data_IF_118306517901
#
_entry.id   IF_118306517901
#
_cell.length_a   1.000
_cell.length_b   1.000
_cell.length_c   1.000
_cell.angle_alpha   90.00
_cell.angle_beta   90.00
_cell.angle_gamma   90.00
#
_symmetry.space_group_name_H-M   'P 1'
#
loop_
_entity.id
_entity.type
_entity.pdbx_description
1 polymer ?
#
# COMPACT_ATOMS: atom_id res chain seq x y z
N UNK A 1 -14.88 -7.40 37.57
CA UNK A 1 -13.67 -7.98 36.72
C UNK A 1 -12.67 -7.36 36.97
N UNK A 2 -11.79 -7.84 37.81
CA UNK A 2 -10.62 -7.40 38.55
C UNK A 2 -9.57 -7.48 37.96
N UNK A 3 -9.15 -5.95 37.85
CA UNK A 3 -7.94 -6.11 36.76
C UNK A 3 -6.92 -6.73 37.26
N UNK A 4 -5.58 -7.12 36.79
CA UNK A 4 -4.61 -8.07 36.85
C UNK A 4 -3.54 -6.77 37.52
N UNK A 5 -2.89 -7.87 38.65
CA UNK A 5 -1.98 -6.63 39.67
C UNK A 5 -0.58 -6.94 39.48
N UNK A 6 0.27 -5.72 39.12
CA UNK A 6 1.66 -6.09 39.65
C UNK A 6 2.37 -5.17 40.51
N UNK A 7 3.61 -5.46 40.86
CA UNK A 7 4.07 -4.65 41.73
C UNK A 7 4.06 -3.38 42.24
N UNK A 8 4.01 -2.86 40.44
CA UNK A 8 3.67 -1.43 40.17
C UNK A 8 2.32 -0.96 40.48
N UNK A 9 1.51 -1.53 40.94
CA UNK A 9 -0.16 -1.14 41.07
C UNK A 9 -1.09 -1.59 39.85
N UNK A 10 -2.39 -1.22 40.00
CA UNK A 10 -3.51 -1.66 39.29
C UNK A 10 -2.91 -1.31 37.66
N UNK A 11 -2.46 -2.28 36.53
CA UNK A 11 -2.14 -2.15 35.32
C UNK A 11 -3.31 -2.09 34.41
N UNK A 12 -3.57 -0.87 33.78
CA UNK A 12 -4.63 -0.99 32.66
C UNK A 12 -4.98 -1.73 32.26
N UNK A 13 -6.64 -1.74 31.24
CA UNK A 13 -7.34 -2.33 30.26
C UNK A 13 -6.47 -3.45 29.75
N UNK A 14 -7.26 -5.00 29.22
CA UNK A 14 -6.75 -6.08 28.48
C UNK A 14 -5.74 -5.75 27.49
N UNK A 15 -4.41 -5.65 26.79
CA UNK A 15 -3.46 -5.83 26.16
C UNK A 15 -4.09 -6.71 25.10
N UNK A 16 -5.16 -6.19 24.22
CA UNK A 16 -5.57 -7.34 23.00
C UNK A 16 -4.15 -7.82 22.56
N UNK A 17 -3.29 -7.74 22.13
CA UNK A 17 -2.28 -8.22 21.98
C UNK A 17 -1.83 -9.61 22.58
N UNK A 18 -1.71 -9.15 23.95
CA UNK A 18 -1.62 -10.81 24.58
C UNK A 18 -2.57 -11.32 23.93
N UNK A 19 -3.74 -11.38 23.57
CA UNK A 19 -4.89 -12.81 23.78
C UNK A 19 -4.51 -12.93 22.15
N UNK A 20 -4.21 -11.63 21.33
CA UNK A 20 -4.96 -12.33 19.64
C UNK A 20 -3.10 -11.95 18.77
N UNK A 21 -2.16 -11.98 19.14
CA UNK A 21 -1.25 -11.85 18.66
C UNK A 21 -1.07 -10.72 17.94
N UNK A 22 -0.13 -10.08 17.33
CA UNK A 22 0.11 -8.84 16.47
C UNK A 22 1.65 -8.84 15.72
N UNK A 23 2.17 -8.85 14.26
CA UNK A 23 3.26 -8.92 14.27
C UNK A 23 3.88 -7.42 14.18
N UNK A 24 2.91 -6.20 14.09
CA UNK A 24 3.26 -4.72 14.32
C UNK A 24 3.90 -4.68 16.27
N UNK A 25 3.15 -4.72 16.74
CA UNK A 25 4.50 -4.82 18.30
C UNK A 25 5.41 -5.95 18.63
N UNK A 26 5.48 -6.91 17.68
CA UNK A 26 6.38 -8.11 17.53
C UNK A 26 5.86 -9.07 18.44
N UNK A 27 4.50 -9.25 18.86
CA UNK A 27 3.45 -10.57 19.63
C UNK A 27 3.34 -11.70 18.62
N UNK A 28 4.23 -12.41 18.31
CA UNK A 28 4.23 -14.00 17.59
C UNK A 28 3.46 -14.50 18.11
N UNK A 29 2.91 -14.97 19.01
CA UNK A 29 2.05 -15.89 20.08
C UNK A 29 0.74 -15.45 20.14
N UNK A 30 -0.18 -16.13 19.67
CA UNK A 30 -1.82 -16.34 20.32
C UNK A 30 -2.11 -17.60 21.02
N UNK A 31 -2.29 -17.41 22.20
CA UNK A 31 -2.17 -16.81 23.26
C UNK A 31 -0.81 -16.83 24.02
N UNK A 32 -0.35 -15.03 23.87
CA UNK A 32 1.03 -15.37 24.94
C UNK A 32 1.21 -15.64 25.73
N UNK A 33 2.36 -16.69 26.46
CA UNK A 33 2.74 -17.26 27.93
C UNK A 33 2.20 -16.89 28.68
N UNK A 34 2.51 -15.45 28.98
CA UNK A 34 2.55 -14.33 29.70
C UNK A 34 1.71 -13.88 30.28
N UNK A 35 0.12 -13.84 29.04
CA UNK A 35 -1.26 -13.14 29.36
C UNK A 35 -1.47 -13.33 30.69
N UNK A 36 -2.51 -12.75 31.11
CA UNK A 36 -2.64 -12.88 32.50
C UNK A 36 -3.97 -11.91 32.55
N UNK A 37 -4.84 -12.32 33.86
CA UNK A 37 -5.93 -11.57 34.41
C UNK A 37 -7.40 -12.27 33.56
N UNK A 38 -7.07 -13.18 32.17
CA UNK A 38 -8.25 -13.83 31.55
C UNK A 38 -7.89 -15.12 31.19
N UNK A 39 -9.53 -16.18 31.31
CA UNK A 39 -8.91 -17.61 30.87
C UNK A 39 -8.80 -17.01 29.29
N UNK A 40 -7.02 -17.38 29.24
CA UNK A 40 -6.83 -17.77 27.17
C UNK A 40 -7.08 -18.58 26.67
N UNK A 41 -7.53 -18.04 25.35
CA UNK A 41 -8.24 -19.05 24.54
C UNK A 41 -7.45 -19.05 23.31
N UNK A 42 -7.46 -19.73 22.02
CA UNK A 42 -6.08 -19.69 20.58
C UNK A 42 -7.68 -18.23 19.76
N UNK A 43 -6.93 -17.39 19.69
CA UNK A 43 -7.92 -16.18 19.35
C UNK A 43 -7.42 -15.77 17.44
N UNK A 44 -7.98 -15.32 16.86
CA UNK A 44 -7.74 -14.77 15.75
C UNK A 44 -6.70 -13.77 15.63
N UNK A 45 -5.50 -13.73 14.79
CA UNK A 45 -4.50 -12.41 14.87
C UNK A 45 -5.43 -11.05 14.59
N UNK A 46 -4.73 -9.97 15.69
CA UNK A 46 -5.45 -8.67 16.01
C UNK A 46 -6.22 -7.77 15.20
N UNK A 47 -5.40 -8.12 13.71
CA UNK A 47 -5.89 -7.68 12.77
C UNK A 47 -7.37 -8.48 12.22
N UNK A 48 -7.53 -9.45 11.87
CA UNK A 48 -7.92 -10.32 11.37
C UNK A 48 -9.29 -10.38 12.14
N UNK A 49 -9.35 -9.95 13.65
CA UNK A 49 -10.29 -10.09 14.80
C UNK A 49 -11.20 -8.36 14.86
N UNK A 50 -9.67 -7.42 14.56
CA UNK A 50 -10.90 -6.70 14.61
C UNK A 50 -11.45 -5.85 13.06
N UNK A 51 -11.09 -6.07 12.18
CA UNK A 51 -11.43 -5.88 10.84
C UNK A 51 -12.43 -6.74 10.64
N UNK A 52 -12.56 -8.58 10.85
CA UNK A 52 -13.67 -9.50 10.96
C UNK A 52 -14.71 -9.19 11.65
N UNK A 53 -14.40 -8.61 13.17
CA UNK A 53 -15.98 -8.19 13.85
C UNK A 53 -16.18 -6.58 13.13
N UNK A 54 -15.86 -5.63 13.12
CA UNK A 54 -16.30 -4.56 12.84
C UNK A 54 -16.87 -4.12 11.60
N UNK A 55 -16.14 -5.09 10.23
CA UNK A 55 -17.08 -5.26 9.01
C UNK A 55 -18.29 -6.24 9.43
N UNK A 56 -17.96 -6.85 10.14
CA UNK A 56 -19.39 -7.62 10.14
C UNK A 56 -20.70 -7.76 10.71
N UNK A 57 -20.34 -6.44 11.83
CA UNK A 57 -21.53 -5.97 12.74
C UNK A 57 -21.69 -4.31 12.22
N UNK A 58 -20.79 -3.76 11.96
CA UNK A 58 -20.69 -2.18 11.29
C UNK A 58 -20.06 -2.01 10.22
N UNK A 59 -20.17 -2.48 8.97
CA UNK A 59 -19.82 -1.86 7.98
C UNK A 59 -19.66 -0.85 7.26
N UNK A 60 -20.64 0.10 7.89
CA UNK A 60 -20.43 1.69 7.47
C UNK A 60 -20.41 2.00 5.54
N UNK A 61 -21.24 1.14 5.33
CA UNK A 61 -21.07 1.70 3.39
C UNK A 61 -21.49 2.78 3.10
N UNK A 62 -20.49 3.60 2.18
CA UNK A 62 -21.17 4.74 1.47
C UNK A 62 -22.08 4.53 0.49
N UNK A 63 -22.35 4.90 -0.65
CA UNK A 63 -23.33 5.43 -1.52
C UNK A 63 -22.99 4.16 -2.88
N UNK A 64 -21.50 3.92 -2.63
CA UNK A 64 -21.49 3.32 -3.42
C UNK A 64 -20.99 1.49 -3.12
N UNK A 65 -21.50 1.48 -1.75
CA UNK A 65 -20.78 0.39 -1.04
C UNK A 65 -19.75 0.32 -0.01
N UNK A 66 -18.89 1.62 0.00
CA UNK A 66 -16.98 1.08 0.58
C UNK A 66 -17.70 1.28 2.03
N UNK A 67 -16.65 0.79 2.65
CA UNK A 67 -16.58 0.84 3.81
C UNK A 67 -16.33 1.99 4.70
N UNK A 68 -16.66 2.79 5.61
CA UNK A 68 -16.45 3.92 6.21
C UNK A 68 -15.70 3.49 7.59
N UNK A 69 -16.21 2.32 7.91
CA UNK A 69 -15.74 1.94 8.74
C UNK A 69 -13.96 2.30 9.75
N UNK A 70 -13.12 1.58 8.13
CA UNK A 70 -12.09 2.15 8.45
C UNK A 70 -10.79 3.22 8.59
N UNK A 71 -11.67 4.35 8.31
CA UNK A 71 -11.68 5.80 8.74
C UNK A 71 -12.16 6.45 10.16
N UNK A 72 -13.16 5.30 10.40
CA UNK A 72 -13.26 5.49 12.09
C UNK A 72 -12.50 5.10 13.05
N UNK A 73 -11.91 4.08 12.84
CA UNK A 73 -10.76 3.31 13.67
C UNK A 73 -9.26 4.22 13.04
N UNK A 74 -9.11 4.38 11.96
CA UNK A 74 -7.54 4.92 11.06
C UNK A 74 -7.80 6.22 11.16
N UNK A 75 -7.10 7.07 12.12
CA UNK A 75 -7.78 8.53 12.65
C UNK A 75 -7.64 9.62 11.33
N UNK A 76 -8.63 10.10 11.76
CA UNK A 76 -9.06 11.27 11.12
C UNK A 76 -8.98 12.34 12.53
N UNK A 77 -7.76 12.74 12.77
CA UNK A 77 -7.46 13.56 13.71
C UNK A 77 -7.72 14.98 12.90
N UNK A 78 -8.26 16.11 13.92
CA UNK A 78 -8.59 17.50 13.38
C UNK A 78 -7.81 17.62 15.14
N UNK A 79 -7.12 18.57 14.84
CA UNK A 79 -6.01 19.03 15.84
C UNK A 79 -6.99 20.15 16.82
N UNK A 80 -7.93 21.08 15.69
CA UNK A 80 -8.87 22.48 16.83
C UNK A 80 -9.81 21.49 17.30
N UNK A 81 -10.14 22.00 18.78
CA UNK A 81 -11.07 21.12 19.46
C UNK A 81 -12.35 22.32 18.82
N UNK A 82 -12.19 23.25 18.40
CA UNK A 82 -13.61 24.18 18.47
C UNK A 82 -14.49 23.19 16.63
N UNK A 83 -13.77 22.67 16.22
CA UNK A 83 -14.53 21.99 14.95
C UNK A 83 -14.19 19.94 15.30
N UNK A 84 -14.63 19.51 16.75
CA UNK A 84 -15.25 18.56 17.46
C UNK A 84 -16.96 18.54 17.04
N UNK A 85 -17.44 18.93 15.73
CA UNK A 85 -18.69 19.46 15.85
C UNK A 85 -19.01 18.65 14.23
N UNK A 86 -20.05 19.22 13.55
CA UNK A 86 -20.39 18.44 12.23
C UNK A 86 -19.88 19.34 11.14
N UNK A 87 -19.44 20.44 11.52
CA UNK A 87 -18.28 20.91 10.57
C UNK A 87 -17.00 20.11 10.08
N UNK A 88 -16.49 19.57 11.21
CA UNK A 88 -15.56 18.87 10.79
C UNK A 88 -15.13 17.82 9.55
N UNK A 89 -14.73 18.22 8.68
CA UNK A 89 -14.73 17.74 7.22
C UNK A 89 -14.02 16.41 7.27
N UNK A 90 -13.33 16.15 8.29
CA UNK A 90 -12.28 14.83 8.12
C UNK A 90 -13.26 13.61 8.73
N UNK A 91 -14.80 13.90 9.51
CA UNK A 91 -15.32 13.34 10.01
C UNK A 91 -16.48 12.63 9.50
N UNK A 92 -16.13 10.90 9.44
CA UNK A 92 -16.95 9.81 8.80
C UNK A 92 -18.54 9.30 9.55
N UNK A 93 -18.39 9.69 10.70
CA UNK A 93 -19.67 9.37 11.23
C UNK A 93 -20.88 10.56 11.85
N UNK A 94 -22.41 10.95 11.85
CA UNK A 94 -22.48 11.87 12.19
C UNK A 94 -22.17 11.67 13.85
N UNK A 95 -23.49 12.32 14.33
CA UNK A 95 -23.53 13.00 16.29
C UNK A 95 -23.76 11.93 16.89
N UNK A 96 -24.53 10.86 15.66
CA UNK A 96 -25.44 9.67 16.05
C UNK A 96 -24.71 8.87 16.21
N UNK A 97 -23.42 8.45 15.24
CA UNK A 97 -22.52 7.35 15.15
C UNK A 97 -23.02 6.74 13.74
N UNK A 98 -23.74 7.40 12.67
CA UNK A 98 -24.29 6.93 11.62
C UNK A 98 -23.31 6.96 11.08
N UNK A 99 -23.23 6.43 9.75
CA UNK A 99 -22.25 6.68 8.55
C UNK A 99 -22.62 8.34 7.35
N UNK A 100 -21.31 8.83 7.97
CA UNK A 100 -21.92 10.49 7.03
C UNK A 100 -22.12 10.37 5.74
N UNK A 101 -21.87 9.21 5.09
CA UNK A 101 -21.57 9.01 3.97
C UNK A 101 -22.56 8.31 2.98
N UNK A 102 -23.25 7.94 4.38
CA UNK A 102 -24.15 6.58 3.56
C UNK A 102 -24.91 6.90 2.21
N UNK A 103 -24.98 8.63 1.96
CA UNK A 103 -25.69 8.64 0.62
C UNK A 103 -25.07 9.71 -0.12
N UNK A 104 -23.43 9.36 -0.12
CA UNK A 104 -22.72 10.23 -0.83
C UNK A 104 -21.23 9.76 -0.90
N UNK A 105 -20.33 9.86 -1.63
CA UNK A 105 -19.12 9.36 -1.93
C UNK A 105 -17.93 9.97 -0.65
N UNK A 106 -16.99 8.39 0.40
CA UNK A 106 -16.60 8.77 1.18
C UNK A 106 -14.82 9.28 0.79
N UNK A 107 -14.77 9.36 -0.45
CA UNK A 107 -13.53 9.83 -1.06
C UNK A 107 -13.46 11.58 -0.88
N UNK A 108 -15.12 11.75 -1.17
CA UNK A 108 -14.78 13.38 -1.15
C UNK A 108 -15.01 13.72 0.37
N UNK A 109 -14.59 13.13 1.02
CA UNK A 109 -14.28 13.51 2.74
C UNK A 109 -12.92 14.37 2.86
N UNK A 110 -13.19 15.03 3.92
CA UNK A 110 -12.26 16.08 4.24
C UNK A 110 -10.80 15.24 4.27
N UNK A 111 -10.81 14.30 4.01
CA UNK A 111 -9.26 13.53 4.15
C UNK A 111 -9.24 12.68 5.55
N UNK A 112 -7.90 12.63 6.06
CA UNK A 112 -7.56 12.18 7.44
C UNK A 112 -5.87 11.64 7.39
N UNK A 113 -5.61 11.42 8.30
CA UNK A 113 -4.20 10.22 8.46
C UNK A 113 -4.00 9.58 7.23
N UNK A 114 -4.77 8.99 6.48
CA UNK A 114 -4.50 8.28 5.24
C UNK A 114 -5.53 8.51 4.19
N UNK A 115 -6.42 9.22 4.37
CA UNK A 115 -7.34 9.35 3.29
C UNK A 115 -7.33 10.91 2.76
N UNK A 116 -6.54 11.13 1.46
CA UNK A 116 -6.03 11.78 0.39
C UNK A 116 -4.92 12.28 1.00
N UNK A 117 -4.62 11.92 1.92
CA UNK A 117 -2.61 12.44 1.94
C UNK A 117 -1.94 12.34 0.60
N UNK A 118 -2.52 11.17 0.25
CA UNK A 118 -1.41 10.74 -0.72
C UNK A 118 -1.83 10.90 -2.19
N UNK A 119 -1.30 10.81 -3.21
CA UNK A 119 -1.38 11.26 -4.70
C UNK A 119 -2.60 10.29 -5.14
N UNK A 120 -2.65 8.55 -4.25
CA UNK A 120 -3.50 7.83 -5.09
C UNK A 120 -4.72 8.40 -4.76
N UNK A 121 -5.39 9.17 -3.28
CA UNK A 121 -6.83 9.34 -2.98
C UNK A 121 -6.85 10.50 -2.82
N UNK A 122 -5.63 11.89 -3.79
CA UNK A 122 -5.68 13.45 -3.96
C UNK A 122 -6.44 13.08 -4.96
N UNK A 123 -7.65 13.72 -5.20
CA UNK A 123 -8.06 14.31 -6.29
C UNK A 123 -7.50 15.29 -7.60
N UNK A 124 -6.36 16.00 -6.78
CA UNK A 124 -5.72 16.99 -7.26
C UNK A 124 -4.87 16.36 -7.94
N UNK A 125 -4.33 15.28 -8.03
CA UNK A 125 -2.75 14.24 -8.70
C UNK A 125 -3.07 14.39 -10.12
N UNK A 126 -1.79 14.57 -10.75
CA UNK A 126 -2.05 14.94 -12.05
C UNK A 126 -1.06 13.81 -13.07
N UNK A 127 -1.70 13.54 -14.36
CA UNK A 127 -0.61 12.51 -14.81
C UNK A 127 0.71 12.76 -15.45
N UNK A 128 1.86 12.30 -15.74
CA UNK A 128 1.66 10.78 -15.92
C UNK A 128 1.47 9.67 -14.66
N UNK A 129 1.02 8.35 -14.51
CA UNK A 129 0.91 8.01 -13.58
C UNK A 129 1.80 6.60 -13.50
N UNK A 130 2.19 6.44 -15.06
CA UNK A 130 2.90 4.99 -15.41
C UNK A 130 2.29 3.81 -15.06
N UNK A 131 0.84 3.39 -15.53
CA UNK A 131 0.03 2.58 -14.91
C UNK A 131 0.07 1.00 -15.57
N UNK A 132 0.23 0.17 -14.96
CA UNK A 132 -0.15 -1.38 -16.00
C UNK A 132 -1.56 -1.19 -16.19
N UNK A 133 -2.04 -2.82 -16.81
CA UNK A 133 -3.33 -2.90 -16.98
C UNK A 133 -4.47 -2.91 -16.33
N UNK A 134 -3.72 -3.34 -14.87
CA UNK A 134 -4.77 -3.00 -13.43
C UNK A 134 -4.89 -2.12 -12.72
N UNK A 135 -4.05 -0.96 -12.74
CA UNK A 135 -4.03 -0.23 -12.75
C UNK A 135 -4.70 1.20 -13.58
N UNK A 136 -4.16 0.79 -14.92
CA UNK A 136 -5.65 1.75 -16.01
C UNK A 136 -6.92 0.89 -15.68
N UNK A 137 -7.40 -0.04 -15.05
CA UNK A 137 -8.89 0.00 -14.83
C UNK A 137 -9.02 0.24 -13.44
N UNK A 138 -8.23 0.15 -12.65
CA UNK A 138 -8.68 1.47 -11.53
C UNK A 138 -8.62 2.67 -11.72
N UNK A 139 -8.04 3.45 -12.60
CA UNK A 139 -8.30 4.89 -12.79
C UNK A 139 -9.50 4.59 -13.99
N UNK A 140 -9.80 3.59 -14.80
CA UNK A 140 -10.74 4.00 -15.30
C UNK A 140 -12.13 3.66 -14.86
N UNK A 141 -12.19 2.62 -13.81
CA UNK A 141 -13.65 2.73 -13.24
C UNK A 141 -13.87 2.67 -11.84
N UNK A 142 -12.41 3.30 -11.12
CA UNK A 142 -13.06 3.57 -9.58
C UNK A 142 -12.50 5.15 -9.65
N UNK A 143 -11.36 5.40 -9.63
CA UNK A 143 -11.11 7.09 -9.53
C UNK A 143 -11.72 7.98 -10.43
N UNK A 144 -12.37 7.50 -11.92
CA UNK A 144 -13.04 8.12 -12.71
C UNK A 144 -14.19 8.26 -12.68
N UNK A 145 -14.97 7.40 -11.50
CA UNK A 145 -16.36 7.14 -11.49
C UNK A 145 -16.82 7.87 -10.32
N UNK A 146 -18.13 7.98 -9.91
CA UNK A 146 -19.03 8.53 -8.65
C UNK A 146 -19.13 7.73 -7.83
N UNK A 147 -19.84 8.01 -7.05
CA UNK A 147 -20.63 6.71 -5.56
C UNK A 147 -21.88 5.97 -6.76
N UNK A 148 -22.02 6.39 -8.26
CA UNK A 148 -23.51 5.70 -8.49
C UNK A 148 -22.53 5.04 -9.92
N UNK A 149 -21.43 5.08 -10.24
CA UNK A 149 -20.77 4.53 -11.40
C UNK A 149 -20.82 5.53 -12.52
N UNK A 150 -20.75 6.57 -12.03
CA UNK A 150 -20.85 7.78 -13.31
C UNK A 150 -19.29 8.42 -13.89
N UNK A 151 -19.34 8.47 -14.91
CA UNK A 151 -17.66 8.92 -15.19
C UNK A 151 -17.85 10.94 -14.76
N UNK A 152 -16.54 10.98 -13.67
CA UNK A 152 -16.67 12.24 -13.48
C UNK A 152 -15.69 13.18 -13.84
N UNK A 153 -15.47 14.40 -14.16
CA UNK A 153 -14.36 15.46 -14.83
C UNK A 153 -13.36 15.50 -14.06
N UNK A 154 -13.37 15.76 -12.76
CA UNK A 154 -12.00 15.40 -11.91
C UNK A 154 -12.20 13.87 -10.98
N UNK A 155 -10.88 13.59 -11.07
CA UNK A 155 -10.63 12.52 -10.30
C UNK A 155 -11.15 12.04 -8.85
N UNK A 156 -11.74 11.26 -8.08
CA UNK A 156 -11.91 10.97 -6.88
C UNK A 156 -10.68 9.95 -6.04
N UNK A 157 -10.56 9.27 -7.02
CA UNK A 157 -9.26 9.15 -6.43
C UNK A 157 -9.04 7.41 -5.50
N UNK A 158 -8.74 6.29 -5.40
CA UNK A 158 -8.80 5.45 -4.60
C UNK A 158 -9.05 5.50 -3.03
N UNK A 159 -9.24 4.34 -2.56
CA UNK A 159 -9.77 4.38 -1.13
C UNK A 159 -8.92 3.03 -0.61
N UNK A 160 -8.78 2.52 0.74
CA UNK A 160 -8.69 1.79 1.49
C UNK A 160 -8.84 0.53 0.74
N UNK A 161 -9.77 0.05 0.43
CA UNK A 161 -10.16 -1.37 -0.29
C UNK A 161 -9.76 -1.54 -1.47
N UNK A 162 -9.32 -0.58 -2.43
CA UNK A 162 -8.43 -0.75 -3.75
C UNK A 162 -7.23 -1.57 -3.84
N UNK A 163 -6.69 -1.45 -2.49
CA UNK A 163 -5.01 -1.38 -2.41
C UNK A 163 -4.96 -2.95 -1.27
N UNK A 164 -6.43 -2.68 -0.25
CA UNK A 164 -6.37 -3.95 0.70
C UNK A 164 -7.43 -4.84 -0.39
N UNK A 165 -7.07 -5.46 -1.60
CA UNK A 165 -8.18 -6.17 -2.24
C UNK A 165 -7.41 -7.82 -2.63
N UNK A 166 -8.67 -8.67 -2.72
CA UNK A 166 -8.23 -10.14 -3.14
C UNK A 166 -7.44 -10.07 -4.67
N UNK A 167 -7.90 -8.92 -5.53
CA UNK A 167 -6.95 -8.81 -6.61
C UNK A 167 -5.30 -8.91 -6.37
N UNK A 168 -4.59 -7.92 -5.12
CA UNK A 168 -3.13 -7.59 -4.96
C UNK A 168 -3.02 -9.01 -4.25
N UNK A 169 -3.58 -9.62 -3.48
CA UNK A 169 -3.48 -10.88 -2.92
C UNK A 169 -3.49 -12.27 -3.90
N UNK A 170 -3.94 -11.92 -5.06
CA UNK A 170 -3.90 -13.05 -6.08
C UNK A 170 -3.16 -12.83 -6.98
N UNK A 171 -2.82 -11.35 -7.55
CA UNK A 171 -1.49 -10.74 -8.00
C UNK A 171 -0.04 -11.22 -6.93
N UNK A 172 0.28 -11.37 -5.84
CA UNK A 172 1.25 -11.59 -5.16
C UNK A 172 1.46 -13.09 -4.94
N UNK A 173 0.53 -13.89 -4.88
CA UNK A 173 0.32 -15.47 -5.04
C UNK A 173 0.80 -16.17 -6.20
N UNK A 174 0.80 -15.56 -7.15
CA UNK A 174 1.42 -15.90 -8.56
C UNK A 174 2.47 -15.52 -8.78
N UNK A 175 3.21 -14.49 -8.21
CA UNK A 175 4.63 -13.77 -8.28
C UNK A 175 5.77 -15.52 -8.23
N UNK A 176 6.88 -15.59 -8.95
CA UNK A 176 8.01 -15.91 -8.73
C UNK A 176 8.76 -15.24 -9.55
N UNK A 177 9.23 -14.25 -9.58
CA UNK A 177 9.76 -12.91 -10.32
C UNK A 177 11.36 -13.05 -9.96
N UNK A 178 12.08 -13.26 -11.29
CA UNK A 178 13.44 -13.30 -11.36
C UNK A 178 14.17 -11.74 -11.49
N UNK A 179 13.21 -11.03 -12.04
CA UNK A 179 13.70 -9.70 -12.30
C UNK A 179 12.95 -8.24 -12.11
N UNK A 180 12.72 -7.78 -10.75
CA UNK A 180 12.16 -6.63 -10.48
C UNK A 180 11.86 -5.67 -11.43
N UNK A 181 12.98 -4.84 -11.80
CA UNK A 181 12.83 -4.10 -12.67
C UNK A 181 12.46 -4.15 -14.50
N UNK A 182 11.91 -5.27 -14.58
CA UNK A 182 11.41 -5.45 -15.98
C UNK A 182 10.10 -6.55 -15.88
N UNK A 183 9.84 -6.92 -14.83
CA UNK A 183 8.66 -7.63 -14.79
C UNK A 183 9.38 -8.94 -15.16
N UNK A 184 10.25 -9.69 -14.79
CA UNK A 184 10.63 -10.62 -15.86
C UNK A 184 10.21 -11.99 -14.51
N UNK A 185 9.75 -13.30 -15.17
CA UNK A 185 9.75 -14.17 -14.25
C UNK A 185 8.07 -14.53 -14.05
N UNK A 186 7.49 -15.44 -13.61
CA UNK A 186 6.31 -15.75 -13.51
C UNK A 186 5.43 -14.29 -12.50
N UNK A 187 4.58 -13.67 -13.43
CA UNK A 187 3.74 -12.53 -12.49
C UNK A 187 2.83 -12.58 -13.26
N UNK A 188 1.38 -11.74 -12.97
CA UNK A 188 0.28 -11.48 -13.66
C UNK A 188 0.73 -9.44 -13.92
N UNK A 189 1.27 -9.14 -13.49
CA UNK A 189 1.46 -7.39 -13.63
C UNK A 189 1.60 -6.88 -14.88
N UNK A 190 2.29 -7.43 -15.29
CA UNK A 190 2.91 -7.37 -17.18
C UNK A 190 1.73 -8.17 -18.13
N UNK A 191 0.71 -8.68 -17.39
CA UNK A 191 -0.02 -9.35 -18.37
C UNK A 191 -1.17 -8.27 -18.98
N UNK A 192 -2.26 -8.67 -20.15
CA UNK A 192 -2.86 -7.99 -20.37
C UNK A 192 -4.24 -8.36 -19.14
N UNK A 193 -5.23 -6.97 -19.32
CA UNK A 193 -6.08 -6.91 -18.67
C UNK A 193 -7.35 -8.34 -18.66
N UNK A 194 -7.27 -9.18 -19.80
CA UNK A 194 -8.10 -10.60 -20.38
C UNK A 194 -6.96 -11.40 -19.33
N UNK A 195 -6.02 -11.75 -19.50
CA UNK A 195 -5.37 -12.73 -18.88
C UNK A 195 -5.05 -12.77 -17.40
N UNK A 196 -4.97 -11.38 -16.96
CA UNK A 196 -5.05 -11.05 -15.62
C UNK A 196 -6.55 -11.74 -14.99
N UNK A 197 -7.62 -11.16 -15.51
CA UNK A 197 -9.17 -11.34 -15.25
C UNK A 197 -9.57 -13.39 -15.55
N UNK A 198 -8.85 -14.28 -16.81
CA UNK A 198 -8.77 -15.23 -16.87
C UNK A 198 -8.42 -15.79 -15.43
N UNK A 199 -6.55 -15.26 -15.36
CA UNK A 199 -6.36 -16.11 -13.79
C UNK A 199 -6.52 -15.84 -12.68
N UNK A 200 -7.14 -14.77 -11.80
CA UNK A 200 -8.26 -14.18 -10.78
C UNK A 200 -9.61 -14.54 -10.84
N UNK A 201 -10.09 -14.05 -11.83
CA UNK A 201 -11.41 -14.79 -11.88
C UNK A 201 -11.82 -15.89 -12.76
N UNK A 202 -11.14 -16.45 -13.50
CA UNK A 202 -11.77 -17.59 -13.99
C UNK A 202 -12.51 -16.49 -15.72
N UNK A 203 -12.03 -15.63 -15.94
CA UNK A 203 -12.44 -15.15 -16.92
C UNK A 203 -13.74 -14.02 -16.69
N UNK A 204 -14.25 -14.13 -15.93
CA UNK A 204 -15.56 -13.36 -15.72
C UNK A 204 -15.44 -11.53 -14.56
N UNK A 205 -15.31 -11.13 -16.02
CA UNK A 205 -14.97 -9.76 -15.44
C UNK A 205 -16.11 -9.00 -14.21
N UNK A 206 -17.53 -9.40 -14.13
CA UNK A 206 -18.00 -8.71 -12.81
C UNK A 206 -17.13 -9.45 -11.75
N UNK A 207 -17.22 -11.19 -11.71
CA UNK A 207 -16.11 -11.33 -10.46
C UNK A 207 -15.19 -10.63 -10.26
N UNK A 208 -14.41 -10.24 -11.27
CA UNK A 208 -13.26 -9.60 -11.45
C UNK A 208 -13.49 -8.20 -10.47
N UNK A 209 -14.40 -7.47 -11.29
CA UNK A 209 -14.61 -5.99 -10.78
C UNK A 209 -15.17 -6.11 -9.06
N UNK A 210 -15.85 -7.19 -8.71
CA UNK A 210 -16.50 -6.79 -7.96
C UNK A 210 -14.72 -6.63 -6.05
N UNK A 211 -14.39 -7.72 -6.97
CA UNK A 211 -12.79 -7.99 -6.35
C UNK A 211 -11.68 -6.97 -6.13
N UNK A 212 -11.60 -6.33 -7.49
CA UNK A 212 -10.78 -5.13 -7.52
C UNK A 212 -11.40 -3.75 -6.96
N UNK A 213 -12.86 -3.58 -6.91
CA UNK A 213 -13.55 -2.58 -6.17
C UNK A 213 -14.13 -3.00 -5.27
N UNK A 214 -13.42 -3.67 -4.32
CA UNK A 214 -14.29 -4.46 -3.48
C UNK A 214 -15.41 -3.75 -2.45
N UNK A 215 -16.42 -4.33 -2.43
CA UNK A 215 -17.71 -3.41 -1.59
C UNK A 215 -18.22 -4.03 0.03
N UNK A 216 -18.80 -3.61 0.83
CA UNK A 216 -18.67 -4.03 2.18
C UNK A 216 -20.72 -4.25 1.77
N UNK A 217 -20.94 -3.69 1.27
CA UNK A 217 -22.56 -4.02 0.93
C UNK A 217 -23.01 -5.70 -0.01
N UNK A 218 -23.53 -6.37 -0.03
CA UNK A 218 -23.81 -7.76 -0.88
C UNK A 218 -23.12 -8.65 0.19
N UNK A 219 -22.44 -8.99 -1.15
CA UNK A 219 -21.34 -10.29 -0.59
C UNK A 219 -20.69 -9.78 0.12
N UNK A 220 -19.83 -8.79 0.57
CA UNK A 220 -19.27 -8.09 1.57
C UNK A 220 -17.83 -8.71 1.64
N UNK A 221 -16.88 -8.04 -0.12
CA UNK A 221 -15.50 -8.85 -0.40
C UNK A 221 -15.05 -7.83 0.38
N UNK A 222 -15.20 -6.72 1.09
CA UNK A 222 -14.21 -6.49 2.17
C UNK A 222 -13.82 -7.13 3.48
N UNK A 223 -15.03 -7.44 4.20
CA UNK A 223 -15.27 -8.75 5.02
C UNK A 223 -14.36 -9.74 4.57
N UNK A 224 -14.69 -10.19 3.70
CA UNK A 224 -14.06 -11.63 3.10
C UNK A 224 -12.64 -11.58 2.70
N UNK A 225 -12.10 -10.17 2.40
CA UNK A 225 -10.77 -10.13 1.82
C UNK A 225 -9.81 -10.21 3.51
N UNK A 226 -10.86 -9.99 4.83
CA UNK A 226 -10.08 -10.09 5.73
C UNK A 226 -10.21 -11.43 7.11
N UNK A 227 -11.40 -11.97 6.27
CA UNK A 227 -11.72 -13.35 7.32
C UNK A 227 -11.44 -14.45 6.41
N UNK A 228 -11.30 -14.34 4.94
CA UNK A 228 -11.05 -16.15 3.86
C UNK A 228 -9.78 -15.52 3.53
N UNK A 229 -9.05 -15.30 4.20
CA UNK A 229 -7.22 -15.24 3.54
C UNK A 229 -6.70 -16.12 4.60
N UNK A 230 -5.99 -16.88 3.36
CA UNK A 230 -5.37 -18.25 3.62
C UNK A 230 -3.84 -17.64 3.87
N UNK A 231 -3.28 -17.97 4.77
CA UNK A 231 -1.57 -17.05 4.99
C UNK A 231 -0.67 -18.26 3.79
N UNK A 232 0.12 -17.58 3.30
CA UNK A 232 0.85 -17.95 2.62
C UNK A 232 1.76 -18.89 2.87
N UNK A 233 2.12 -19.71 2.26
CA UNK A 233 3.27 -20.31 2.20
C UNK A 233 5.06 -19.71 2.37
N UNK A 234 5.59 -19.26 3.61
CA UNK A 234 6.90 -18.92 4.23
C UNK A 234 8.06 -19.49 4.15
N UNK A 235 8.23 -20.44 4.15
CA UNK A 235 9.45 -21.75 3.94
C UNK A 235 8.33 -23.17 3.60
N UNK A 236 9.62 -23.86 2.66
CA UNK A 236 9.41 -25.07 2.72
C UNK A 236 10.04 -25.93 3.81
N UNK A 237 9.15 -27.02 4.60
CA UNK A 237 10.18 -27.73 5.38
C UNK A 237 10.28 -29.34 4.94
N UNK A 238 11.78 -29.26 4.53
CA UNK A 238 12.27 -30.56 3.88
C UNK A 238 12.73 -31.52 4.43
N UNK A 239 13.07 -31.16 6.03
CA UNK A 239 13.85 -32.54 6.95
C UNK A 239 12.64 -33.61 7.51
N UNK A 240 13.11 -34.22 7.79
CA UNK A 240 12.58 -35.97 7.93
C UNK A 240 13.07 -36.22 9.43
N UNK A 241 11.79 -36.76 10.25
CA UNK A 241 12.04 -37.69 11.47
C UNK A 241 12.01 -36.30 12.11
N UNK A 242 10.99 -35.55 12.42
CA UNK A 242 11.51 -34.27 13.01
C UNK A 242 12.57 -33.09 13.00
N UNK A 243 13.20 -33.44 12.45
CA UNK A 243 14.28 -32.50 11.72
C UNK A 243 13.75 -31.39 11.19
N UNK A 244 14.25 -30.12 11.44
CA UNK A 244 14.14 -28.78 10.06
C UNK A 244 14.53 -29.01 9.20
N UNK A 245 14.61 -28.43 8.39
CA UNK A 245 15.73 -28.17 6.83
C UNK A 245 14.82 -27.16 6.19
N UNK A 246 14.71 -25.92 6.12
CA UNK A 246 13.92 -24.75 5.67
C UNK A 246 14.72 -24.55 4.60
N UNK A 247 13.91 -24.50 3.92
CA UNK A 247 14.30 -23.82 1.98
C UNK A 247 13.24 -22.60 1.92
N UNK A 248 13.47 -21.61 0.61
CA UNK A 248 12.31 -21.07 0.28
C UNK A 248 11.27 -21.36 -0.04
N UNK A 249 10.43 -20.53 -0.12
CA UNK A 249 8.71 -20.89 -0.23
C UNK A 249 8.30 -21.74 -1.46
N UNK A 250 9.03 -21.12 -2.64
CA UNK A 250 9.01 -21.69 -4.13
C UNK A 250 10.07 -23.38 -4.30
N UNK A 251 10.69 -23.78 -2.91
CA UNK A 251 11.17 -25.07 -3.39
C UNK A 251 10.71 -26.10 -3.98
N UNK A 252 11.13 -26.99 -4.60
CA UNK A 252 10.30 -28.09 -5.73
C UNK A 252 9.84 -28.88 -4.61
N UNK A 253 10.28 -29.34 -3.40
CA UNK A 253 9.60 -30.33 -2.56
C UNK A 253 9.96 -29.68 -0.87
N UNK A 254 9.21 -30.55 -0.22
CA UNK A 254 9.54 -30.29 1.20
C UNK A 254 7.75 -29.94 1.56
N UNK A 255 6.76 -29.92 2.61
CA UNK A 255 6.29 -29.40 3.27
C UNK A 255 5.84 -28.01 3.37
N UNK A 256 4.65 -27.43 3.16
CA UNK A 256 4.21 -26.10 3.17
C UNK A 256 4.58 -25.64 4.68
N UNK A 257 5.01 -24.14 5.01
CA UNK A 257 4.82 -23.99 6.35
C UNK A 257 4.53 -22.54 6.33
N UNK A 258 2.89 -22.59 6.54
CA UNK A 258 3.04 -20.96 6.31
C UNK A 258 3.64 -20.20 7.69
N UNK A 259 2.91 -18.58 7.58
CA UNK A 259 2.58 -17.56 7.93
C UNK A 259 2.48 -17.99 9.43
N UNK A 260 1.17 -18.35 9.36
CA UNK A 260 0.62 -19.35 10.93
C UNK A 260 1.34 -19.89 11.40
N UNK A 261 1.95 -20.63 11.07
CA UNK A 261 2.92 -21.19 11.79
C UNK A 261 4.20 -20.98 12.53
N UNK A 262 4.22 -19.58 11.91
CA UNK A 262 5.78 -18.98 13.15
C UNK A 262 5.28 -17.36 13.65
N UNK A 263 4.09 -17.01 13.18
CA UNK A 263 3.58 -15.86 13.24
C UNK A 263 2.54 -15.74 14.70
N UNK A 264 2.12 -17.33 14.91
CA UNK A 264 1.00 -17.32 15.89
C UNK A 264 -0.12 -16.70 15.61
N UNK A 265 -0.54 -16.54 14.04
CA UNK A 265 -1.47 -15.79 13.54
C UNK A 265 -1.20 -15.97 12.22
N UNK A 266 -2.08 -15.45 10.70
CA UNK A 266 -2.43 -14.90 9.71
C UNK A 266 -1.51 -13.99 9.32
N UNK A 267 -1.08 -14.08 8.15
CA UNK A 267 -0.39 -13.15 7.35
C UNK A 267 -1.02 -11.86 6.84
N UNK A 268 -1.00 -11.01 8.06
CA UNK A 268 -1.63 -9.38 8.31
C UNK A 268 -0.75 -8.47 9.02
N UNK A 269 -0.90 -6.93 8.26
CA UNK A 269 -0.08 -6.05 8.77
C UNK A 269 1.19 -5.92 7.97
N UNK A 270 2.01 -6.53 8.44
CA UNK A 270 3.83 -6.39 7.76
C UNK A 270 3.89 -7.89 7.59
N UNK A 271 3.05 -8.33 6.63
CA UNK A 271 3.19 -9.56 5.42
C UNK A 271 3.13 -9.08 4.27
N UNK A 272 3.90 -10.33 4.04
CA UNK A 272 4.18 -10.03 2.09
C UNK A 272 2.46 -9.92 1.57
N UNK A 273 1.54 -10.67 1.84
CA UNK A 273 0.17 -10.56 0.99
C UNK A 273 -0.22 -8.72 1.04
N UNK A 274 -0.09 -7.74 1.88
CA UNK A 274 -0.48 -6.15 1.97
C UNK A 274 -0.12 -5.76 0.79
N UNK A 275 -0.26 -4.30 0.56
CA UNK A 275 -0.10 -3.94 -0.66
C UNK A 275 1.03 -3.50 -1.96
N UNK A 276 1.13 -3.86 -3.22
CA UNK A 276 2.67 -3.10 -3.62
C UNK A 276 2.27 -2.25 -4.22
N UNK A 277 3.43 -1.52 -4.23
CA UNK A 277 3.54 -0.36 -5.98
C UNK A 277 3.19 -0.61 -6.94
N UNK A 278 3.74 -2.02 -7.39
CA UNK A 278 3.66 -2.81 -8.72
C UNK A 278 2.26 -3.58 -8.79
N UNK A 279 1.68 -3.74 -7.87
CA UNK A 279 0.13 -4.13 -7.91
C UNK A 279 -0.42 -3.20 -8.87
N UNK A 280 -0.32 -1.96 -9.56
CA UNK A 280 -1.01 -0.67 -9.84
C UNK A 280 0.47 -0.33 -11.19
N UNK A 281 1.58 -0.09 -10.65
CA UNK A 281 2.50 0.48 -11.50
C UNK A 281 2.85 -0.40 -12.22
N UNK A 282 3.59 0.06 -13.60
CA UNK A 282 4.25 -0.51 -14.62
C UNK A 282 5.91 -0.67 -14.33
N UNK A 283 6.48 -1.76 -14.80
CA UNK A 283 7.98 -1.53 -15.07
C UNK A 283 8.65 -0.35 -15.23
N UNK A 284 9.86 0.51 -15.13
CA UNK A 284 10.31 0.07 -13.86
C UNK A 284 9.86 0.69 -12.53
N UNK A 285 8.71 1.40 -12.50
CA UNK A 285 7.96 1.99 -11.48
C UNK A 285 7.51 1.46 -10.12
N UNK A 286 8.26 0.45 -9.77
CA UNK A 286 8.01 -0.61 -8.79
C UNK A 286 9.06 -1.15 -8.30
N UNK A 287 8.62 -1.83 -7.19
CA UNK A 287 9.73 -1.85 -6.06
C UNK A 287 11.16 -2.39 -6.88
N UNK A 288 12.33 -2.22 -5.55
CA UNK A 288 14.16 -2.43 -6.47
C UNK A 288 14.00 -3.73 -5.44
N UNK A 289 14.80 -4.92 -6.14
CA UNK A 289 15.10 -5.89 -5.81
C UNK A 289 14.13 -6.69 -5.67
N UNK A 290 14.46 -8.56 -6.03
CA UNK A 290 12.99 -8.95 -5.44
C UNK A 290 13.56 -9.52 -4.08
N UNK A 291 12.16 -9.61 -3.19
CA UNK A 291 12.22 -9.43 -2.12
C UNK A 291 12.60 -10.60 -1.07
N UNK A 292 12.96 -10.78 0.12
CA UNK A 292 13.44 -12.14 1.00
C UNK A 292 14.66 -10.98 1.98
N UNK A 293 14.91 -9.97 1.43
CA UNK A 293 15.94 -8.92 2.02
C UNK A 293 14.82 -8.46 3.70
N UNK A 294 13.86 -8.58 3.89
CA UNK A 294 13.26 -8.12 5.00
C UNK A 294 12.70 -9.78 5.79
N UNK A 295 12.68 -10.78 5.64
CA UNK A 295 12.26 -12.22 5.99
C UNK A 295 12.03 -12.10 7.55
N UNK A 296 10.78 -12.46 7.75
CA UNK A 296 9.56 -13.07 7.35
C UNK A 296 8.73 -12.09 6.64
N UNK A 297 8.79 -10.46 6.48
CA UNK A 297 7.93 -9.43 6.11
C UNK A 297 8.57 -9.63 4.66
N UNK A 298 9.34 -10.14 3.43
CA UNK A 298 9.37 -10.32 2.30
C UNK A 298 9.38 -11.45 1.93
N UNK A 299 9.14 -12.16 0.81
CA UNK A 299 9.53 -13.43 0.37
C UNK A 299 10.56 -13.24 -0.52
N UNK A 300 11.28 -14.20 -0.48
CA UNK A 300 12.30 -14.01 -2.31
C UNK A 300 11.53 -14.53 -3.28
N UNK A 301 11.85 -13.98 -4.19
CA UNK A 301 11.62 -13.62 -5.75
C UNK A 301 9.98 -13.26 -5.76
N UNK A 302 9.53 -12.74 -4.78
CA UNK A 302 8.11 -11.54 -4.73
C UNK A 302 8.66 -10.22 -4.73
N UNK A 303 7.68 -9.39 -5.22
CA UNK A 303 7.89 -8.00 -4.76
C UNK A 303 7.74 -7.86 -3.31
N UNK A 304 8.45 -6.53 -2.83
CA UNK A 304 8.67 -6.47 -1.56
C UNK A 304 6.89 -5.57 -1.16
N UNK A 305 6.68 -5.55 0.15
CA UNK A 305 5.77 -4.67 0.46
C UNK A 305 5.94 -3.27 0.60
N UNK A 306 4.99 -2.61 0.00
CA UNK A 306 5.29 -1.33 -0.04
C UNK A 306 5.73 0.02 1.07
N UNK A 307 5.76 -0.39 1.99
CA UNK A 307 6.44 -0.08 3.47
C UNK A 307 7.96 0.00 3.24
N UNK A 308 7.87 -1.55 2.96
CA UNK A 308 9.34 -1.14 2.52
C UNK A 308 9.96 -1.24 0.79
N UNK A 309 9.59 -0.89 0.35
CA UNK A 309 9.14 -0.68 -1.29
C UNK A 309 10.49 0.57 -1.34
N UNK A 310 11.64 -0.02 -2.14
CA UNK A 310 12.76 1.15 -2.66
C UNK A 310 13.02 1.33 -4.05
N UNK A 311 13.15 2.35 -4.41
CA UNK A 311 13.17 2.66 -5.69
C UNK A 311 14.84 3.63 -5.42
N UNK A 312 15.70 4.12 -6.78
CA UNK A 312 16.60 4.69 -6.74
C UNK A 312 17.60 4.42 -6.02
N UNK A 313 17.93 3.27 -6.13
CA UNK A 313 19.23 2.71 -5.89
C UNK A 313 19.57 2.54 -4.02
N UNK A 314 18.29 2.59 -3.65
CA UNK A 314 18.06 1.95 -2.59
C UNK A 314 17.28 3.05 -1.09
N UNK A 315 16.34 3.94 -2.08
CA UNK A 315 15.68 4.57 -1.31
C UNK A 315 14.74 4.71 -1.40
N UNK A 316 13.31 4.96 0.26
CA UNK A 316 12.55 4.52 0.01
C UNK A 316 11.53 5.01 -0.97
N UNK A 317 10.66 4.28 -1.45
CA UNK A 317 9.36 4.74 -2.43
C UNK A 317 8.92 6.10 -1.46
N UNK A 318 8.48 6.05 -0.48
CA UNK A 318 8.14 7.49 0.20
C UNK A 318 8.94 8.45 0.54
N UNK A 319 9.82 8.27 0.32
CA UNK A 319 10.67 9.38 0.69
C UNK A 319 10.39 10.36 -0.96
N UNK A 320 9.81 10.15 -1.80
CA UNK A 320 9.45 10.84 -3.42
C UNK A 320 8.47 11.14 -3.34
N UNK A 321 7.35 9.75 -3.33
CA UNK A 321 6.00 9.73 -3.67
C UNK A 321 4.84 10.14 -2.54
N UNK A 322 5.42 9.94 -1.20
CA UNK A 322 4.76 10.11 -0.25
C UNK A 322 4.07 8.70 0.10
N UNK A 323 3.07 8.42 1.31
CA UNK A 323 2.11 7.09 0.82
C UNK A 323 1.30 7.70 1.40
N UNK A 324 0.22 6.92 0.92
CA UNK A 324 -1.28 6.80 2.55
C UNK A 324 -0.46 6.47 3.86
N UNK A 325 0.23 6.26 3.98
CA UNK A 325 0.82 5.95 5.64
C UNK A 325 1.99 6.68 5.92
N UNK A 326 2.38 7.90 5.01
CA UNK A 326 3.84 8.66 4.79
C UNK A 326 3.68 9.90 5.62
N UNK A 327 4.82 10.17 5.75
CA UNK A 327 4.95 11.39 6.72
C UNK A 327 4.84 13.20 6.06
N UNK A 328 4.31 13.11 5.33
CA UNK A 328 3.35 14.64 5.17
C UNK A 328 2.40 14.03 3.73
N UNK A 329 1.28 15.43 3.64
CA UNK A 329 0.70 16.01 2.73
C UNK A 329 0.67 15.95 1.82
N UNK A 330 0.54 15.74 0.39
CA UNK A 330 0.41 16.58 -0.89
C UNK A 330 -0.90 16.79 -1.29
N UNK A 331 -1.50 16.88 0.04
CA UNK A 331 -2.61 17.73 -0.51
C UNK A 331 -3.35 19.03 0.53
N UNK A 332 -3.50 19.95 -0.19
CA UNK A 332 -3.23 21.12 0.77
C UNK A 332 -5.11 22.21 0.35
N UNK A 333 -5.49 22.06 1.31
CA UNK A 333 -7.15 22.39 1.39
C UNK A 333 -7.38 24.06 1.83
N UNK A 334 -5.78 25.04 2.01
CA UNK A 334 -6.13 25.85 3.05
C UNK A 334 -5.59 25.93 4.54
N UNK A 335 -4.63 27.30 4.69
CA UNK A 335 -4.08 26.76 6.81
C UNK A 335 -5.52 26.21 7.02
N UNK A 336 -6.48 26.58 7.16
CA UNK A 336 -7.47 26.55 8.07
C UNK A 336 -8.25 25.05 8.11
N UNK A 337 -7.93 24.37 6.64
CA UNK A 337 -8.43 23.35 6.37
C UNK A 337 -7.60 22.14 6.34
N UNK A 338 -6.14 22.11 6.16
CA UNK A 338 -5.46 21.19 5.85
C UNK A 338 -5.41 20.93 7.06
N UNK A 339 -5.29 19.29 7.39
CA UNK A 339 -4.57 18.53 8.76
C UNK A 339 -3.83 19.06 9.22
N UNK A 340 -2.49 19.59 8.46
CA UNK A 340 -1.41 19.34 8.59
C UNK A 340 -0.23 20.60 7.28
N UNK A 341 -0.62 20.97 8.65
CA UNK A 341 -0.12 22.50 7.14
C UNK A 341 1.55 22.54 8.05
N UNK A 342 1.60 22.10 8.85
CA UNK A 342 3.21 22.36 9.25
C UNK A 342 4.12 21.01 8.60
N UNK A 343 3.19 19.54 8.00
CA UNK A 343 3.91 18.75 7.23
C UNK A 343 4.10 18.93 5.68
N UNK A 344 2.99 19.97 5.27
CA UNK A 344 2.72 20.27 3.87
C UNK A 344 3.65 21.31 3.34
N UNK A 345 4.10 22.53 4.31
CA UNK A 345 5.11 23.69 4.57
C UNK A 345 6.31 23.13 4.36
N UNK A 346 6.62 21.81 5.61
CA UNK A 346 8.12 21.26 5.24
C UNK A 346 8.13 20.55 3.92
N UNK A 347 7.15 19.96 3.22
CA UNK A 347 7.03 19.26 1.58
C UNK A 347 7.28 20.24 0.92
N UNK A 348 6.69 21.42 0.63
CA UNK A 348 6.94 22.08 -0.42
C UNK A 348 8.88 23.47 -0.18
N UNK A 349 9.83 22.96 0.95
CA UNK A 349 10.87 23.57 0.89
C UNK A 349 12.15 22.36 0.04
N UNK A 350 11.20 21.70 -0.04
CA UNK A 350 11.93 20.55 -1.25
C UNK A 350 11.19 20.69 -2.34
N UNK A 351 10.68 21.13 -2.80
CA UNK A 351 10.14 21.32 -4.31
C UNK A 351 10.93 23.08 -4.51
N UNK A 352 11.44 23.25 -5.51
CA UNK A 352 12.46 23.81 -6.33
C UNK A 352 11.63 25.14 -6.88
N UNK A 353 10.22 25.08 -7.05
CA UNK A 353 9.22 26.40 -6.91
C UNK A 353 8.60 26.57 -6.00
N UNK A 354 8.53 25.85 -4.52
CA UNK A 354 7.55 26.30 -3.47
C UNK A 354 6.14 25.77 -3.49
N UNK A 355 5.97 25.06 -5.10
CA UNK A 355 4.37 24.92 -5.45
C UNK A 355 3.53 23.25 -5.58
N UNK A 356 4.44 22.76 -5.11
CA UNK A 356 4.28 21.10 -5.36
C UNK A 356 4.50 20.68 -3.95
N UNK A 357 3.80 20.05 -3.44
CA UNK A 357 4.43 19.26 -2.12
C UNK A 357 4.55 18.13 -2.43
N UNK A 358 4.08 17.05 -3.58
CA UNK A 358 4.50 15.92 -3.63
C UNK A 358 4.23 14.88 -5.09
N UNK A 359 4.74 14.49 -5.90
CA UNK A 359 6.07 13.36 -5.81
C UNK A 359 7.10 14.91 -5.50
N UNK A 360 8.18 14.65 -4.64
CA UNK A 360 9.25 15.39 -4.26
C UNK A 360 10.58 15.12 -5.85
N UNK A 361 10.56 16.14 -5.83
CA UNK A 361 11.74 16.65 -7.63
C UNK A 361 13.10 16.21 -6.51
N UNK A 362 13.71 15.87 -8.16
CA UNK A 362 15.49 15.79 -7.72
C UNK A 362 15.68 17.03 -7.46
N UNK A 363 15.42 18.18 -7.07
CA UNK A 363 15.93 19.41 -6.57
C UNK A 363 15.99 19.11 -4.87
N UNK A 364 15.36 18.28 -4.43
CA UNK A 364 15.66 18.14 -3.20
C UNK A 364 16.84 17.53 -2.60
N UNK A 365 17.50 17.28 -3.75
CA UNK A 365 18.68 16.66 -2.92
C UNK A 365 19.90 16.71 -4.06
N UNK A 366 19.71 16.74 -5.45
CA UNK A 366 20.37 16.96 -6.23
C UNK A 366 20.24 18.52 -6.90
N UNK A 367 20.96 19.60 -7.05
CA UNK A 367 22.05 20.44 -8.09
C UNK A 367 20.92 20.45 -9.24
N UNK A 368 20.09 20.99 -10.17
CA UNK A 368 18.97 20.68 -11.18
C UNK A 368 19.78 21.92 -11.91
N UNK A 369 19.42 21.57 -13.20
CA UNK A 369 19.39 22.44 -14.51
C UNK A 369 17.75 23.16 -14.27
N UNK A 370 17.58 23.77 -15.68
CA UNK A 370 16.16 24.60 -15.62
C UNK A 370 15.46 23.44 -16.21
N UNK A 371 15.48 22.41 -16.44
CA UNK A 371 14.46 21.44 -16.70
C UNK A 371 14.19 20.39 -15.54
N UNK A 372 14.79 20.71 -14.53
CA UNK A 372 14.74 20.14 -13.09
C UNK A 372 15.33 18.89 -13.12
N UNK A 373 16.47 18.39 -14.11
CA UNK A 373 17.38 17.02 -14.73
C UNK A 373 18.50 17.76 -13.35
N UNK A 374 19.14 16.23 -12.85
CA UNK A 374 20.24 16.68 -11.87
C UNK A 374 21.43 17.15 -12.92
N UNK A 375 22.27 17.88 -12.49
CA UNK A 375 23.56 18.51 -13.39
C UNK A 375 24.42 17.23 -13.66
N UNK A 376 24.60 16.38 -12.64
CA UNK A 376 25.52 15.03 -12.91
C UNK A 376 25.26 14.40 -14.45
N UNK A 377 23.82 14.77 -14.87
CA UNK A 377 23.54 13.96 -15.84
C UNK A 377 24.04 15.12 -17.45
N UNK A 378 24.72 16.01 -16.91
CA UNK A 378 25.34 16.70 -18.32
C UNK A 378 26.36 16.06 -19.25
N UNK A 379 25.88 16.77 -20.14
CA UNK A 379 26.95 15.90 -21.66
C UNK A 379 26.25 14.45 -21.65
N UNK A 380 24.80 13.93 -20.88
CA UNK A 380 23.82 12.75 -21.37
C UNK A 380 23.27 13.37 -22.32
N UNK A 381 21.96 12.53 -23.19
CA UNK A 381 21.30 12.14 -23.71
C UNK A 381 20.23 12.48 -22.68
N UNK A 382 20.33 12.13 -21.22
CA UNK A 382 19.34 12.26 -20.11
C UNK A 382 19.22 13.88 -20.07
N UNK A 383 20.35 14.74 -20.18
CA UNK A 383 20.13 15.84 -19.47
C UNK A 383 19.42 17.00 -19.58
N UNK A 384 18.07 17.02 -20.61
CA UNK A 384 17.29 17.80 -21.11
C UNK A 384 16.19 17.14 -20.54
N UNK A 385 16.00 15.93 -20.55
CA UNK A 385 14.69 15.50 -20.83
C UNK A 385 14.31 14.76 -19.21
N UNK A 386 13.35 15.36 -18.28
CA UNK A 386 13.15 15.03 -16.76
C UNK A 386 12.46 13.81 -16.85
N UNK A 387 11.82 13.15 -17.74
CA UNK A 387 10.79 11.96 -17.48
C UNK A 387 11.49 10.97 -17.91
N UNK A 388 12.17 10.88 -19.01
CA UNK A 388 13.58 9.92 -18.95
C UNK A 388 14.66 9.49 -17.78
N UNK A 389 14.36 10.83 -17.36
CA UNK A 389 16.13 10.67 -16.46
C UNK A 389 15.02 10.46 -15.18
N UNK A 390 13.81 10.84 -14.79
CA UNK A 390 13.08 9.84 -13.52
C UNK A 390 12.76 8.59 -13.95
N UNK A 391 12.74 7.98 -15.06
CA UNK A 391 12.48 6.83 -15.60
C UNK A 391 14.22 6.04 -15.34
N UNK A 392 15.04 6.71 -15.47
CA UNK A 392 16.72 6.62 -15.25
C UNK A 392 16.63 5.96 -14.22
N UNK A 393 16.20 6.68 -12.74
CA UNK A 393 16.12 6.32 -11.54
C UNK A 393 15.35 5.64 -10.98
N UNK A 394 14.35 5.26 -11.58
CA UNK A 394 13.96 3.96 -11.10
C UNK A 394 14.08 2.55 -11.47
N UNK A 395 15.06 2.41 -12.99
CA UNK A 395 15.97 2.05 -12.85
C UNK A 395 17.09 1.23 -12.24
N UNK A 396 17.36 1.95 -11.65
CA UNK A 396 19.09 2.00 -10.58
C UNK A 396 18.57 1.37 -9.77
N UNK A 397 19.32 0.31 -9.06
CA UNK A 397 19.07 -1.07 -8.26
C UNK A 397 20.40 -0.39 -7.12
N UNK A 398 20.31 -1.17 -5.65
CA UNK A 398 21.28 -1.16 -4.81
C UNK A 398 22.50 -1.66 -5.34
N UNK A 399 23.87 -0.66 -5.61
CA UNK A 399 24.85 -0.46 -5.80
C UNK A 399 25.16 0.32 -7.02
N UNK A 400 24.25 0.63 -7.62
CA UNK A 400 23.45 1.50 -8.69
C UNK A 400 24.55 3.12 -8.48
N UNK A 401 24.17 3.74 -7.50
CA UNK A 401 24.49 4.46 -6.62
C UNK A 401 25.70 5.28 -6.79
N UNK A 402 27.01 4.15 -6.89
CA UNK A 402 27.93 3.91 -6.80
C UNK A 402 28.63 4.14 -8.32
N UNK A 403 28.16 3.89 -9.13
CA UNK A 403 28.49 4.13 -10.60
C UNK A 403 28.54 5.54 -11.13
N UNK A 404 29.75 5.51 -11.71
CA UNK A 404 30.71 6.63 -12.75
C UNK A 404 29.17 7.01 -13.58
N UNK A 405 28.68 8.39 -13.97
CA UNK A 405 27.83 8.42 -14.78
C UNK A 405 27.59 7.63 -16.04
N UNK A 406 28.75 7.80 -16.78
CA UNK A 406 29.12 7.34 -18.17
C UNK A 406 28.13 5.39 -18.11
N UNK A 407 29.04 4.90 -16.78
CA UNK A 407 28.64 3.74 -16.59
C UNK A 407 27.06 3.53 -16.49
N UNK A 408 26.14 4.04 -15.92
CA UNK A 408 24.98 3.87 -15.50
C UNK A 408 24.38 4.06 -17.07
N UNK A 409 24.85 5.44 -17.60
CA UNK A 409 23.58 5.36 -18.79
C UNK A 409 24.12 4.64 -19.92
N UNK A 410 25.02 3.84 -19.76
CA UNK A 410 25.41 2.64 -20.30
C UNK A 410 24.81 1.50 -20.24
N UNK A 411 24.88 1.29 -19.24
CA UNK A 411 23.93 0.19 -18.48
C UNK A 411 22.19 0.61 -18.18
N UNK A 412 22.01 1.91 -18.47
CA UNK A 412 20.62 2.08 -18.87
C UNK A 412 20.64 3.14 -19.66
N UNK A 413 20.17 2.17 -21.31
CA UNK A 413 20.55 3.19 -22.49
C UNK A 413 19.26 4.21 -22.29
N UNK A 414 19.61 5.49 -22.74
CA UNK A 414 18.26 6.81 -22.92
C UNK A 414 16.87 6.01 -23.78
N UNK A 415 17.20 5.29 -24.76
CA UNK A 415 16.27 4.61 -25.40
C UNK A 415 15.27 3.75 -24.64
N UNK A 416 15.88 3.27 -23.66
CA UNK A 416 14.64 2.91 -23.00
C UNK A 416 14.36 3.55 -22.06
N UNK A 417 14.44 4.08 -21.47
CA UNK A 417 13.69 5.39 -21.04
C UNK A 417 12.97 5.82 -21.28
N UNK A 418 13.12 6.50 -22.46
CA UNK A 418 12.23 7.46 -23.12
C UNK A 418 10.97 6.28 -23.57
N UNK A 419 11.52 5.36 -24.16
CA UNK A 419 10.27 4.37 -24.50
C UNK A 419 9.01 3.76 -23.04
N UNK A 420 10.05 3.58 -22.07
CA UNK A 420 8.85 3.36 -21.03
C UNK A 420 8.25 5.12 -20.75
N UNK A 421 8.56 5.76 -21.02
CA UNK A 421 7.84 7.25 -20.99
C UNK A 421 6.50 7.07 -21.97
N UNK A 422 6.89 7.32 -23.41
CA UNK A 422 5.99 7.18 -24.53
C UNK A 422 5.09 5.99 -24.76
N UNK A 423 5.50 4.65 -23.96
CA UNK A 423 4.21 3.79 -24.03
C UNK A 423 3.12 4.14 -22.66
N UNK A 424 3.78 4.33 -21.47
CA UNK A 424 3.94 4.32 -20.29
C UNK A 424 2.87 6.05 -19.63
N UNK A 425 3.04 6.73 -20.53
CA UNK A 425 2.61 8.44 -20.22
C UNK A 425 1.31 8.58 -19.38
N UNK A 426 0.29 7.68 -19.81
CA UNK A 426 -1.53 7.61 -19.52
C UNK A 426 -1.27 6.49 -18.27
#
# INVERSE_FOLDING_TARGET
PNAAVNRLGKVGFVNCTDCHGDNVSGNLQEPRVTASGYKTVKAKPLSEAIHGFHLAMVPMPDAAGRSQACQSCHPTHFQNPNMNDDTNPFRVTDRYGEARFAKGDIRKSGGGCYVRRDAHSNPNAKPPFFLNNYGKWQLENVSMKDEHGKDVKEMRGLYCTNCHSKVAQALYAADDITNDSKQEGKTLRNKSLKEIVAAVAGGDMKKFASIADAKATGKNEVLSYYLDHKSATLVKNVGKKGKLDLKPWNHKTGGDVPYAAASGGNDWWLAASEPHCADCHLAPFVEQNTGGKYFPIDQPNKYSLYRYSKAHGDIACQTCHESTHGLYSTRYDGDERSVDVTTHEQALQYSPDGKYAGPVTCAACHTVNKNGVPTQLEGTKYANDYWASVTLAHFMREGDQKLEVKQLVKKYPYKNSTKVVTDGWK
#
